data_IF_402264158377
#
_entry.id   IF_402264158377
#
_cell.length_a   1.000
_cell.length_b   1.000
_cell.length_c   1.000
_cell.angle_alpha   90.00
_cell.angle_beta   90.00
_cell.angle_gamma   90.00
#
_symmetry.space_group_name_H-M   'P 1'
#
loop_
_entity.id
_entity.type
_entity.pdbx_description
1 polymer ?
#
# COMPACT_ATOMS: atom_id res chain seq x y z
N UNK A 1 4.64 21.72 -13.25
CA UNK A 1 4.67 21.27 -11.79
C UNK A 1 4.27 20.04 -11.19
N UNK A 2 4.95 18.91 -10.88
CA UNK A 2 4.81 17.63 -10.46
C UNK A 2 3.75 18.23 -9.05
N UNK A 3 2.62 17.53 -8.81
CA UNK A 3 2.07 17.76 -7.84
C UNK A 3 2.39 17.81 -6.73
N UNK A 4 3.64 16.45 -6.37
CA UNK A 4 4.42 16.03 -5.59
C UNK A 4 5.81 16.16 -6.07
N UNK A 5 7.09 16.14 -5.08
CA UNK A 5 8.32 15.86 -5.62
C UNK A 5 8.85 14.52 -5.55
N UNK A 6 10.04 14.20 -5.96
CA UNK A 6 10.62 12.68 -5.68
C UNK A 6 10.16 12.47 -4.43
N UNK A 7 10.93 12.99 -3.21
CA UNK A 7 11.40 13.04 -2.04
C UNK A 7 9.63 13.20 -1.37
N UNK A 8 8.95 13.46 -1.54
CA UNK A 8 7.43 13.18 -1.17
C UNK A 8 6.80 11.70 -1.31
N UNK A 9 7.29 11.19 -2.71
CA UNK A 9 6.80 10.23 -2.99
C UNK A 9 7.64 9.04 -2.76
N UNK A 10 9.21 9.39 -2.47
CA UNK A 10 9.79 8.25 -1.78
C UNK A 10 9.71 8.39 -0.33
N UNK A 11 8.80 9.50 0.59
CA UNK A 11 8.58 9.51 1.92
C UNK A 11 7.37 8.52 2.00
N UNK A 12 6.15 8.88 1.34
CA UNK A 12 5.36 7.63 0.94
C UNK A 12 4.81 6.72 0.88
N UNK A 13 6.45 6.02 0.36
CA UNK A 13 6.16 4.32 0.51
C UNK A 13 6.64 3.95 1.88
N UNK A 14 6.84 4.66 3.06
CA UNK A 14 7.16 3.87 4.69
C UNK A 14 5.58 4.09 4.71
N UNK A 15 4.42 4.78 4.92
CA UNK A 15 3.28 4.81 5.21
C UNK A 15 2.00 3.41 4.58
N UNK A 16 2.53 3.66 3.55
CA UNK A 16 1.71 2.46 2.43
C UNK A 16 2.42 1.41 2.82
N UNK A 17 3.98 1.05 2.95
CA UNK A 17 4.01 -0.36 3.51
C UNK A 17 4.04 -0.98 5.03
N UNK A 18 3.70 0.21 5.87
CA UNK A 18 3.71 0.24 7.24
C UNK A 18 1.49 -0.24 7.26
N UNK A 19 0.66 0.27 6.76
CA UNK A 19 -0.52 -0.16 5.99
C UNK A 19 -0.62 -1.89 5.54
N UNK A 20 -0.05 -1.83 4.70
CA UNK A 20 0.26 -3.59 4.38
C UNK A 20 0.57 -4.38 5.25
N UNK A 21 1.71 -4.28 5.86
CA UNK A 21 2.10 -4.72 7.33
C UNK A 21 1.05 -5.15 8.15
N UNK A 22 0.33 -4.21 8.83
CA UNK A 22 -0.30 -4.48 9.65
C UNK A 22 -1.65 -4.87 9.37
N UNK A 23 -2.04 -4.22 8.37
CA UNK A 23 -3.25 -5.36 7.51
C UNK A 23 -3.35 -6.93 7.30
N UNK A 24 -2.06 -7.25 6.96
CA UNK A 24 -1.66 -8.63 6.41
C UNK A 24 -1.33 -9.16 7.82
N UNK A 25 -0.86 -9.04 8.86
CA UNK A 25 -1.28 -9.28 10.47
C UNK A 25 -2.72 -9.17 10.94
N UNK A 26 -3.14 -7.98 10.40
CA UNK A 26 -4.75 -8.31 10.94
C UNK A 26 -5.36 -9.43 10.22
N UNK A 27 -5.40 -9.43 8.92
CA UNK A 27 -5.91 -10.54 8.12
C UNK A 27 -5.85 -12.26 8.97
N UNK A 28 -4.64 -12.40 9.18
CA UNK A 28 -3.99 -13.61 9.74
C UNK A 28 -4.92 -13.85 11.17
N UNK A 29 -5.34 -13.01 11.51
CA UNK A 29 -6.55 -13.49 12.95
C UNK A 29 -7.70 -13.73 12.59
N UNK A 30 -8.19 -13.60 11.51
CA UNK A 30 -9.81 -14.12 10.63
C UNK A 30 -9.35 -15.23 9.90
N UNK A 31 -10.40 -15.97 10.06
CA UNK A 31 -10.95 -17.29 8.63
C UNK A 31 -11.31 -16.53 7.63
N UNK A 32 -10.74 -17.69 6.56
CA UNK A 32 -11.31 -17.36 4.98
C UNK A 32 -12.77 -17.11 4.66
N UNK A 33 -12.96 -15.93 4.40
CA UNK A 33 -14.15 -16.35 3.83
C UNK A 33 -15.24 -14.87 4.74
N UNK A 34 -14.50 -14.53 5.75
CA UNK A 34 -15.29 -13.65 6.91
C UNK A 34 -15.08 -12.59 6.14
N UNK A 35 -16.27 -11.46 6.81
CA UNK A 35 -16.21 -10.28 6.15
C UNK A 35 -14.71 -8.84 6.37
N UNK A 36 -14.35 -9.67 7.98
CA UNK A 36 -13.30 -8.43 7.86
C UNK A 36 -11.56 -9.80 7.29
N UNK A 37 -11.43 -10.66 6.68
CA UNK A 37 -10.88 -11.33 5.93
C UNK A 37 -10.92 -10.52 4.90
N UNK A 38 -12.24 -10.34 4.00
CA UNK A 38 -12.74 -9.73 2.92
C UNK A 38 -12.25 -8.26 2.91
N UNK A 39 -12.24 -7.82 4.18
CA UNK A 39 -11.89 -6.22 3.88
C UNK A 39 -10.66 -5.63 3.80
N UNK A 40 -9.44 -7.04 4.51
CA UNK A 40 -8.25 -6.87 4.83
C UNK A 40 -7.66 -7.04 3.52
N UNK A 41 -7.84 -8.26 2.94
CA UNK A 41 -7.82 -8.32 1.62
C UNK A 41 -7.85 -7.50 0.62
N UNK A 42 -8.77 -6.87 0.45
CA UNK A 42 -9.13 -5.68 -0.63
C UNK A 42 -8.14 -4.34 -0.15
N UNK A 43 -8.12 -4.15 1.28
CA UNK A 43 -7.21 -2.72 1.34
C UNK A 43 -5.91 -3.39 1.41
N UNK A 44 -5.47 -4.89 1.44
CA UNK A 44 -3.71 -4.97 1.11
C UNK A 44 -3.56 -5.19 -0.42
N UNK A 45 -4.39 -5.20 -1.39
CA UNK A 45 -4.19 -5.14 -2.64
C UNK A 45 -4.30 -3.78 -3.19
N UNK A 46 -5.17 -2.64 -2.44
CA UNK A 46 -5.32 -1.31 -3.14
C UNK A 46 -4.02 -0.93 -2.22
N UNK A 47 -3.51 -1.09 -1.43
CA UNK A 47 -2.46 -0.36 -1.15
C UNK A 47 -0.66 -1.00 -2.25
N UNK A 48 -0.87 -2.59 -2.26
CA UNK A 48 0.14 -3.09 -3.07
C UNK A 48 0.01 -2.12 -4.47
N UNK A 49 -1.29 -1.85 -5.20
CA UNK A 49 -1.19 -1.37 -6.46
C UNK A 49 -1.01 0.71 -6.26
N UNK A 50 -0.97 1.01 -4.89
CA UNK A 50 -0.62 2.50 -4.35
C UNK A 50 0.73 2.31 -4.35
N UNK A 51 1.61 1.18 -4.07
CA UNK A 51 2.67 1.26 -3.42
C UNK A 51 3.71 1.03 -5.55
N UNK A 52 2.89 0.33 -6.24
CA UNK A 52 3.70 -0.07 -7.58
C UNK A 52 3.53 1.22 -8.49
N UNK A 53 2.51 2.10 -7.85
CA UNK A 53 2.41 3.16 -8.85
C UNK A 53 3.26 4.40 -8.12
N UNK A 54 3.23 4.51 -7.13
CA UNK A 54 4.51 5.23 -6.66
C UNK A 54 5.82 5.05 -7.02
N UNK A 55 5.68 3.92 -6.84
CA UNK A 55 7.77 3.57 -7.62
C UNK A 55 7.61 3.51 -8.64
N UNK A 56 6.89 3.48 -9.90
CA UNK A 56 7.07 3.63 -10.75
C UNK A 56 7.20 5.46 -11.14
N UNK A 57 6.49 5.83 -10.75
CA UNK A 57 6.33 7.22 -10.57
C UNK A 57 7.75 8.13 -10.26
N UNK A 58 8.18 7.47 -9.15
CA UNK A 58 9.84 7.27 -8.76
C UNK A 58 10.89 7.03 -10.24
N UNK A 59 10.67 6.33 -10.66
CA UNK A 59 10.93 5.49 -11.69
C UNK A 59 11.54 6.29 -12.51
N UNK A 60 9.88 6.64 -13.29
CA UNK A 60 10.22 7.97 -14.39
C UNK A 60 10.67 9.33 -14.09
N UNK A 61 10.62 9.42 -12.66
CA UNK A 61 11.70 10.43 -12.55
C UNK A 61 13.39 10.54 -11.85
N UNK A 62 13.59 9.07 -12.09
CA UNK A 62 15.06 9.00 -12.53
C UNK A 62 16.04 9.57 -13.21
#
# INVERSE_FOLDING_TARGET
MHKYTKEELIEALRPVSSVISKCEKAQFKFEDGTSHHKRFKNIIKAMYISKSLITDEISKRG
#
